data_IF_924621353949
#
_entry.id   IF_924621353949
#
_cell.length_a   1.000
_cell.length_b   1.000
_cell.length_c   1.000
_cell.angle_alpha   90.00
_cell.angle_beta   90.00
_cell.angle_gamma   90.00
#
_symmetry.space_group_name_H-M   'P 1'
#
loop_
_entity.id
_entity.type
_entity.pdbx_description
1 polymer ?
#
# COMPACT_ATOMS: atom_id res chain seq x y z
N UNK A 1 -7.07 0.40 -18.54
CA UNK A 1 -8.45 -0.12 -17.40
C UNK A 1 -8.59 0.95 -16.58
N UNK A 2 -10.01 1.90 -16.37
CA UNK A 2 -10.23 2.69 -15.78
C UNK A 2 -10.49 1.73 -14.06
N UNK A 3 -10.02 1.79 -13.08
CA UNK A 3 -10.30 1.15 -11.85
C UNK A 3 -11.88 1.91 -11.07
N UNK A 4 -12.80 2.25 -11.25
CA UNK A 4 -13.84 3.18 -10.86
C UNK A 4 -14.00 3.14 -9.25
N UNK A 5 -13.55 1.65 -8.22
CA UNK A 5 -12.73 1.65 -7.34
C UNK A 5 -11.87 2.24 -6.51
N UNK A 6 -10.68 2.54 -7.73
CA UNK A 6 -9.74 3.11 -7.16
C UNK A 6 -9.90 4.42 -7.44
N UNK A 7 -10.92 4.37 -8.03
CA UNK A 7 -11.10 6.45 -8.05
C UNK A 7 -11.78 6.38 -6.80
N UNK A 8 -12.59 5.90 -6.60
CA UNK A 8 -13.47 5.89 -5.26
C UNK A 8 -13.20 6.17 -3.78
N UNK A 9 -11.83 5.06 -3.78
CA UNK A 9 -11.08 4.77 -2.94
C UNK A 9 -9.83 6.48 -2.98
N UNK A 10 -9.57 6.81 -3.88
CA UNK A 10 -8.96 7.96 -3.90
C UNK A 10 -9.46 9.23 -3.63
N UNK A 11 -10.92 9.20 -4.05
CA UNK A 11 -11.50 10.29 -3.78
C UNK A 11 -11.81 10.40 -1.56
N UNK A 12 -11.59 9.43 -1.05
CA UNK A 12 -11.82 9.18 0.39
C UNK A 12 -10.50 9.08 1.34
N UNK A 13 -9.53 9.14 0.28
CA UNK A 13 -8.07 9.01 1.07
C UNK A 13 -7.61 10.15 1.79
N UNK A 14 -8.04 10.68 1.41
CA UNK A 14 -7.54 12.05 2.95
C UNK A 14 -8.18 11.48 4.79
N UNK A 15 -9.45 11.61 3.89
CA UNK A 15 -10.02 10.74 5.07
C UNK A 15 -10.22 9.56 6.15
N UNK A 16 -9.80 8.19 5.16
CA UNK A 16 -9.17 7.07 5.59
C UNK A 16 -7.87 7.72 6.44
N UNK A 17 -6.44 8.39 5.61
CA UNK A 17 -5.69 8.45 6.09
C UNK A 17 -5.96 8.89 7.36
N UNK A 18 -6.43 10.22 7.84
CA UNK A 18 -6.90 10.62 9.19
C UNK A 18 -7.21 9.82 10.29
N UNK A 19 -8.35 8.43 9.99
CA UNK A 19 -8.91 7.58 10.61
C UNK A 19 -7.65 6.71 11.22
N UNK A 20 -6.92 6.12 10.24
CA UNK A 20 -5.78 4.85 10.25
C UNK A 20 -4.41 5.09 10.56
N UNK A 21 -4.55 6.06 9.87
CA UNK A 21 -2.72 6.35 10.15
C UNK A 21 -2.38 7.28 11.07
N UNK A 22 -1.63 6.81 12.29
CA UNK A 22 -1.27 7.99 13.08
C UNK A 22 0.44 8.86 12.98
N UNK A 23 0.40 10.13 13.50
CA UNK A 23 1.32 11.27 12.99
C UNK A 23 3.07 10.48 13.07
N UNK A 24 3.09 9.59 13.48
CA UNK A 24 4.60 8.88 13.01
C UNK A 24 4.15 7.92 11.50
N UNK A 25 3.04 7.77 11.00
CA UNK A 25 2.60 7.32 9.47
C UNK A 25 2.90 5.69 9.33
N UNK A 26 2.12 5.55 11.04
CA UNK A 26 2.27 4.06 11.44
C UNK A 26 0.44 4.01 11.42
N UNK A 27 0.13 2.45 10.51
CA UNK A 27 -1.61 2.25 10.77
C UNK A 27 -1.71 1.61 11.79
N UNK A 28 -2.35 1.33 12.39
CA UNK A 28 -2.94 1.12 13.41
C UNK A 28 -4.09 -0.24 13.34
N UNK A 29 -5.12 -0.10 12.23
CA UNK A 29 -6.18 -1.10 11.90
C UNK A 29 -5.73 -0.90 10.29
N UNK A 30 -6.12 -2.44 9.61
CA UNK A 30 -6.87 -2.59 8.39
C UNK A 30 -8.39 -2.23 8.43
N UNK A 31 -8.49 -1.65 7.47
CA UNK A 31 -10.15 -1.18 7.31
C UNK A 31 -10.56 -2.42 6.46
N UNK A 32 -12.05 -2.76 7.12
CA UNK A 32 -12.74 -4.23 6.63
C UNK A 32 -13.37 -3.53 5.66
N UNK A 33 -14.04 -2.51 4.83
CA UNK A 33 -14.11 -2.08 3.84
C UNK A 33 -12.65 -1.92 2.77
N UNK A 34 -13.28 -2.81 1.71
CA UNK A 34 -12.17 -3.03 0.65
C UNK A 34 -11.33 -1.35 -0.11
N UNK A 35 -12.71 -0.58 -0.01
CA UNK A 35 -12.73 0.53 -0.86
C UNK A 35 -11.74 1.63 -0.13
N UNK A 36 -11.91 1.28 1.35
CA UNK A 36 -11.01 2.31 2.06
C UNK A 36 -9.50 1.49 2.58
N UNK A 37 -9.55 0.47 2.26
CA UNK A 37 -8.42 -0.27 2.18
C UNK A 37 -7.30 -0.04 0.85
N UNK A 38 -8.38 0.01 -0.20
CA UNK A 38 -7.18 0.30 -1.55
C UNK A 38 -6.82 1.66 -1.01
N UNK A 39 -7.39 2.77 -0.31
CA UNK A 39 -7.04 4.14 -0.61
C UNK A 39 -5.84 3.84 0.19
N UNK A 40 -5.65 3.07 1.09
CA UNK A 40 -4.93 3.16 2.29
C UNK A 40 -3.39 2.32 1.49
N UNK A 41 -3.56 1.10 0.74
CA UNK A 41 -2.73 0.33 0.03
C UNK A 41 -2.11 1.40 -1.13
N UNK A 42 -2.37 2.21 -1.63
CA UNK A 42 -1.59 3.10 -2.60
C UNK A 42 -1.03 4.10 -1.74
N UNK A 43 -1.44 4.49 -0.35
CA UNK A 43 -0.59 5.67 0.27
C UNK A 43 0.52 4.51 0.32
N UNK A 44 0.57 3.57 0.95
CA UNK A 44 1.92 2.55 1.42
C UNK A 44 2.41 2.46 -0.16
N UNK A 45 1.44 2.40 -1.06
CA UNK A 45 2.22 1.93 -2.19
C UNK A 45 3.48 2.82 -2.76
N UNK A 46 3.61 4.32 -2.47
CA UNK A 46 4.26 5.26 -2.37
C UNK A 46 5.29 5.00 -1.88
N UNK A 47 5.60 4.29 -0.13
CA UNK A 47 6.97 3.85 0.24
C UNK A 47 7.78 3.23 -1.09
N UNK A 48 7.31 2.66 -2.53
CA UNK A 48 8.02 2.32 -2.92
C UNK A 48 8.05 2.74 -4.58
N UNK A 49 9.73 3.19 -4.91
CA UNK A 49 10.20 3.85 -6.39
C UNK A 49 9.14 3.25 -7.34
N UNK A 50 9.27 3.58 -8.47
CA UNK A 50 8.53 2.91 -9.60
C UNK A 50 9.97 3.08 -10.44
N UNK A 51 9.54 1.28 -10.87
CA UNK A 51 11.09 1.03 -11.47
C UNK A 51 12.18 0.21 -10.68
N UNK A 52 12.05 0.61 -9.37
CA UNK A 52 13.44 0.03 -8.37
C UNK A 52 12.57 -1.55 -8.42
N UNK A 53 13.16 -2.55 -7.68
CA UNK A 53 13.43 -3.79 -7.33
C UNK A 53 13.98 -3.53 -6.28
N UNK A 54 12.76 -4.67 -5.14
CA UNK A 54 13.55 -4.69 -3.45
C UNK A 54 13.55 -6.24 -3.43
N UNK A 55 13.92 -6.42 -2.75
CA UNK A 55 14.45 -7.67 -1.84
C UNK A 55 13.33 -7.70 -1.08
N UNK A 56 13.13 -8.81 -0.65
CA UNK A 56 11.91 -9.27 0.74
C UNK A 56 12.24 -8.60 1.71
N UNK A 57 14.10 -8.36 2.06
CA UNK A 57 14.29 -8.17 3.21
C UNK A 57 14.10 -6.46 3.41
N UNK A 58 14.68 -5.65 2.10
CA UNK A 58 13.58 -4.16 2.30
C UNK A 58 12.86 -3.95 2.43
N UNK A 59 11.83 -4.81 1.66
CA UNK A 59 10.20 -4.57 1.57
C UNK A 59 10.03 -5.42 2.83
N UNK A 60 10.18 -5.97 3.25
CA UNK A 60 9.80 -6.06 4.77
C UNK A 60 11.01 -4.81 5.76
N UNK A 61 11.74 -4.26 5.41
CA UNK A 61 11.96 -3.30 6.53
C UNK A 61 11.34 -2.11 6.40
N UNK A 62 10.78 -1.16 4.99
CA UNK A 62 9.38 -0.22 5.01
C UNK A 62 8.51 -0.99 5.86
N UNK A 63 7.72 -2.10 5.53
CA UNK A 63 6.54 -2.10 6.14
C UNK A 63 6.51 -2.31 7.57
N UNK A 64 7.94 -3.00 8.17
CA UNK A 64 7.87 -3.08 9.56
C UNK A 64 7.87 -1.72 10.21
N UNK A 65 7.96 -0.88 9.43
CA UNK A 65 7.96 0.40 10.07
C UNK A 65 6.59 1.12 9.92
N UNK A 66 5.30 0.85 8.80
CA UNK A 66 4.13 1.11 8.87
C UNK A 66 3.39 0.37 9.33
N UNK A 67 3.28 -0.93 9.55
CA UNK A 67 2.42 -1.77 10.43
C UNK A 67 3.08 -2.85 10.96
N UNK A 68 1.97 -2.89 12.39
CA UNK A 68 3.08 -4.00 12.92
C UNK A 68 3.00 -5.42 11.93
N UNK A 69 1.27 -5.99 11.85
CA UNK A 69 1.63 -7.00 11.19
C UNK A 69 1.99 -6.48 9.33
N UNK A 70 3.27 -6.39 8.98
CA UNK A 70 3.96 -6.59 7.84
C UNK A 70 3.76 -7.31 6.77
N UNK A 71 3.75 -8.83 7.21
CA UNK A 71 3.46 -9.69 6.89
C UNK A 71 1.82 -9.57 5.97
N UNK A 72 0.98 -9.16 6.73
CA UNK A 72 -0.64 -8.99 5.87
C UNK A 72 -0.53 -7.99 4.95
N UNK A 73 0.19 -6.64 5.66
CA UNK A 73 -0.03 -5.62 4.65
C UNK A 73 0.77 -6.11 3.27
N UNK A 74 1.88 -6.83 3.12
CA UNK A 74 2.82 -7.32 2.02
C UNK A 74 1.70 -7.46 1.15
N UNK A 75 0.81 -8.95 2.21
CA UNK A 75 0.19 -9.71 0.79
C UNK A 75 -1.10 -8.71 0.56
N UNK A 76 -1.81 -7.52 0.97
CA UNK A 76 -2.46 -6.98 0.47
C UNK A 76 -2.16 -5.95 -0.82
N UNK A 77 -1.04 -5.91 -0.12
CA UNK A 77 -0.18 -4.76 -1.37
C UNK A 77 0.13 -5.92 -2.92
N UNK A 78 0.36 -6.89 -2.64
CA UNK A 78 0.28 -8.22 -3.77
C UNK A 78 -0.92 -8.48 -4.73
N UNK A 79 -1.63 -8.46 -3.05
CA UNK A 79 -3.03 -9.61 -3.78
C UNK A 79 -3.91 -8.23 -4.69
N UNK A 80 -3.48 -6.36 -4.09
CA UNK A 80 -4.48 -5.47 -4.85
C UNK A 80 -3.99 -5.09 -5.80
N UNK A 81 -2.48 -5.45 -6.44
CA UNK A 81 -1.64 -5.15 -7.65
C UNK A 81 -0.96 -4.30 -7.46
N UNK A 82 -0.97 -3.69 -6.18
CA UNK A 82 0.04 -2.17 -5.86
C UNK A 82 1.54 -3.12 -5.86
N UNK A 83 2.16 -4.15 -5.02
CA UNK A 83 3.35 -4.67 -5.97
C UNK A 83 3.19 -5.67 -6.31
N UNK A 84 4.01 -6.08 -7.16
CA UNK A 84 4.41 -7.52 -7.91
C UNK A 84 5.66 -8.00 -7.13
N UNK A 85 5.31 -9.38 -7.29
CA UNK A 85 6.64 -10.62 -6.51
C UNK A 85 7.04 -11.15 -7.55
N UNK A 86 8.35 -11.41 -7.73
CA UNK A 86 9.01 -12.44 -8.51
C UNK A 86 10.05 -13.31 -8.08
N UNK A 87 10.18 -14.47 -7.91
CA UNK A 87 11.01 -14.92 -7.12
C UNK A 87 11.96 -14.01 -5.66
N UNK A 88 11.00 -13.42 -5.11
CA UNK A 88 11.61 -13.49 -3.76
C UNK A 88 11.62 -11.31 -4.12
N UNK A 89 11.75 -10.93 -5.71
CA UNK A 89 12.02 -9.36 -5.49
C UNK A 89 10.71 -9.15 -5.95
N UNK A 90 10.69 -7.85 -5.20
CA UNK A 90 8.91 -6.91 -5.29
C UNK A 90 9.60 -5.46 -6.20
N UNK A 91 8.47 -5.24 -6.64
CA UNK A 91 8.30 -3.63 -7.74
C UNK A 91 7.03 -3.80 -7.51
N UNK A 92 7.08 -2.11 -7.46
CA UNK A 92 5.29 -1.23 -7.33
C UNK A 92 5.15 -1.52 -8.89
N UNK A 93 4.23 -2.34 -9.31
CA UNK A 93 3.14 -2.55 -10.23
C UNK A 93 1.68 -1.70 -10.24
N UNK A 94 1.48 -1.14 -9.39
CA UNK A 94 0.28 -0.49 -9.64
C UNK A 94 0.30 1.30 -8.79
N UNK A 95 -1.32 1.31 -8.20
CA UNK A 95 -1.37 3.07 -7.42
C UNK A 95 -0.91 4.38 -7.98
N UNK A 96 -1.35 5.21 -7.44
CA UNK A 96 -1.59 6.51 -7.98
C UNK A 96 0.46 6.86 -8.64
N UNK A 97 0.62 7.50 -9.40
CA UNK A 97 2.00 8.06 -9.55
C UNK A 97 1.96 9.31 -9.58
N UNK A 98 2.35 10.17 -8.62
CA UNK A 98 2.70 11.78 -8.63
C UNK A 98 3.84 12.15 -10.06
N UNK A 99 2.66 12.62 -11.14
CA UNK A 99 3.95 12.94 -12.42
C UNK A 99 4.10 14.10 -12.38
#
# INVERSE_FOLDING_TARGET
>A
MDNPLLQDALAQQETVLRTFVDADGRISQMPAKRVKRLALLDHVAGSFEVGRKYTEKEVTAVLKRIHHDHAALRRYLVDEGFLTRDHGIYWRSGGTVDL
#
